data_IF_278066185664
#
_entry.id   IF_278066185664
#
_cell.length_a   1.000
_cell.length_b   1.000
_cell.length_c   1.000
_cell.angle_alpha   90.00
_cell.angle_beta   90.00
_cell.angle_gamma   90.00
#
_symmetry.space_group_name_H-M   'P 1'
#
loop_
_entity.id
_entity.type
_entity.pdbx_description
1 polymer ?
#
# COMPACT_ATOMS: atom_id res chain seq x y z
N UNK A 1 8.20 -3.11 10.95
CA UNK A 1 7.36 -2.30 9.64
C UNK A 1 6.11 -2.27 10.02
N UNK A 2 5.18 -1.57 9.52
CA UNK A 2 3.96 -1.35 9.36
C UNK A 2 3.35 -1.91 8.79
N UNK A 3 2.82 -2.65 9.52
CA UNK A 3 1.45 -3.68 8.55
C UNK A 3 0.22 -3.12 7.82
N UNK A 4 -0.19 -1.96 8.31
CA UNK A 4 -1.55 -1.39 7.62
C UNK A 4 -0.71 0.15 6.41
N UNK A 5 0.82 -0.09 6.23
CA UNK A 5 1.43 1.30 6.20
C UNK A 5 2.39 0.58 4.89
N UNK A 6 2.48 -0.61 4.41
CA UNK A 6 3.43 -0.74 3.77
C UNK A 6 4.71 -0.30 3.04
N UNK A 7 4.17 0.69 2.52
CA UNK A 7 5.22 1.65 1.88
C UNK A 7 5.86 2.36 3.03
N UNK A 8 5.45 2.82 3.76
CA UNK A 8 6.16 3.17 5.39
C UNK A 8 7.83 2.95 5.46
N UNK A 9 7.84 1.67 5.15
CA UNK A 9 9.12 1.25 5.69
C UNK A 9 10.30 1.78 4.81
N UNK A 10 9.99 2.40 3.65
CA UNK A 10 11.13 3.29 2.69
C UNK A 10 10.28 4.16 2.44
N UNK A 11 9.17 4.89 2.38
CA UNK A 11 8.70 5.88 2.38
C UNK A 11 7.43 6.09 3.30
N UNK A 12 7.61 6.75 4.25
CA UNK A 12 6.76 7.82 5.36
C UNK A 12 5.70 9.13 4.72
N UNK A 13 6.16 9.10 3.55
CA UNK A 13 5.55 10.27 3.22
C UNK A 13 4.00 10.04 2.60
N UNK A 14 3.21 10.88 1.78
CA UNK A 14 1.91 10.67 1.01
C UNK A 14 2.34 10.55 0.23
N UNK A 15 3.73 10.08 -0.80
CA UNK A 15 3.62 9.18 -1.73
C UNK A 15 3.52 7.61 -2.02
N UNK A 16 4.30 7.40 -0.72
CA UNK A 16 3.98 6.26 -0.27
C UNK A 16 2.38 5.43 -0.35
N UNK A 17 2.00 5.95 0.62
CA UNK A 17 0.44 5.94 0.41
C UNK A 17 -0.48 6.58 -0.56
N UNK A 18 -0.57 7.42 -1.58
CA UNK A 18 -0.87 7.19 -3.18
C UNK A 18 -0.53 5.83 -3.62
N UNK A 19 0.84 5.75 -4.01
CA UNK A 19 1.28 4.25 -4.83
C UNK A 19 0.55 3.16 -3.92
N UNK A 20 0.19 2.95 -2.66
CA UNK A 20 -0.82 1.69 -1.86
C UNK A 20 -1.74 1.59 -2.93
N UNK A 21 -2.47 2.95 -2.75
CA UNK A 21 -4.17 2.98 -3.34
C UNK A 21 -3.51 2.67 -4.90
N UNK A 22 -3.07 3.25 -5.10
CA UNK A 22 -2.59 3.15 -7.17
C UNK A 22 -2.41 1.75 -7.10
N UNK A 23 -1.76 1.03 -6.67
CA UNK A 23 -1.43 -0.59 -6.34
C UNK A 23 -1.99 -1.36 -6.21
N UNK A 24 -3.14 -0.99 -5.54
CA UNK A 24 -4.28 -2.23 -4.74
C UNK A 24 -5.19 -2.59 -6.05
N UNK A 25 -5.37 -2.04 -7.07
CA UNK A 25 -6.10 -2.34 -8.06
C UNK A 25 -5.76 -1.74 -9.61
N UNK A 26 -5.95 -2.49 -10.93
CA UNK A 26 -5.80 -2.04 -11.88
C UNK A 26 -6.69 -0.71 -12.82
N UNK A 27 -7.52 -0.74 -11.97
CA UNK A 27 -8.87 0.49 -11.96
C UNK A 27 -8.00 2.10 -11.86
N UNK A 28 -8.48 3.04 -12.99
CA UNK A 28 -8.04 4.29 -12.69
C UNK A 28 -8.89 4.87 -11.22
N UNK A 29 -8.35 5.90 -10.99
CA UNK A 29 -8.86 6.23 -9.63
C UNK A 29 -9.15 8.18 -9.81
N UNK A 30 -9.95 8.28 -9.18
CA UNK A 30 -10.28 10.20 -9.43
C UNK A 30 -9.34 10.72 -8.13
N UNK A 31 -9.04 12.01 -7.78
CA UNK A 31 -8.32 12.17 -6.43
C UNK A 31 -9.93 12.23 -5.53
N UNK A 32 -10.90 12.27 -5.42
CA UNK A 32 -12.07 12.24 -4.75
C UNK A 32 -12.00 10.56 -3.67
N UNK A 33 -11.59 9.46 -4.58
CA UNK A 33 -11.75 8.05 -4.25
C UNK A 33 -10.20 8.19 -3.73
N UNK A 34 -9.39 8.31 -4.35
CA UNK A 34 -8.02 8.68 -3.00
C UNK A 34 -8.35 8.88 -1.92
N UNK A 35 -9.29 10.04 -2.11
CA UNK A 35 -9.40 11.15 -0.42
C UNK A 35 -9.73 9.90 0.42
N UNK A 36 -11.35 9.46 -0.23
CA UNK A 36 -12.11 8.39 0.86
C UNK A 36 -11.24 7.68 1.08
N UNK A 37 -10.33 6.73 0.49
CA UNK A 37 -9.27 6.14 1.50
C UNK A 37 -8.19 6.53 2.40
N UNK A 38 -7.92 7.29 1.78
CA UNK A 38 -6.76 8.32 2.70
C UNK A 38 -7.26 9.52 3.28
N UNK A 39 -8.15 9.18 4.76
CA UNK A 39 -8.43 9.98 5.43
C UNK A 39 -8.41 11.21 5.47
N UNK A 40 -6.90 11.20 5.88
CA UNK A 40 -6.37 12.26 6.38
C UNK A 40 -5.63 13.37 5.54
N UNK A 41 -5.76 12.69 4.42
CA UNK A 41 -5.03 13.56 3.35
C UNK A 41 -6.02 14.28 2.97
N UNK A 42 -5.32 15.78 2.65
CA UNK A 42 -6.18 16.55 1.50
C UNK A 42 -5.92 16.81 0.21
N UNK A 43 -7.10 16.97 -0.63
CA UNK A 43 -7.40 16.58 -1.82
C UNK A 43 -6.12 17.74 -2.56
N UNK A 44 -5.95 18.55 -2.10
CA UNK A 44 -4.69 19.06 -2.72
C UNK A 44 -3.01 18.51 -2.60
N UNK A 45 -3.04 18.11 -1.63
CA UNK A 45 -1.68 17.20 -1.11
C UNK A 45 -1.94 15.70 -2.04
N UNK A 46 -2.98 15.53 -2.13
CA UNK A 46 -2.45 14.30 -2.80
C UNK A 46 -2.89 14.72 -4.60
N UNK A 47 -3.07 15.58 -5.47
CA UNK A 47 -3.19 16.35 -6.64
C UNK A 47 -1.63 17.00 -6.51
N UNK A 48 -1.02 17.21 -5.65
CA UNK A 48 0.85 17.72 -5.82
C UNK A 48 1.52 16.22 -6.14
N UNK A 49 1.28 15.25 -5.17
CA UNK A 49 2.21 14.11 -5.03
C UNK A 49 1.50 13.18 -6.88
N UNK A 50 0.31 13.16 -7.25
CA UNK A 50 -0.32 12.68 -8.38
C UNK A 50 0.33 13.43 -9.62
N UNK A 51 0.83 14.63 -9.56
CA UNK A 51 1.46 15.57 -10.64
C UNK A 51 2.45 14.97 -11.07
N UNK A 52 3.60 15.05 -9.44
CA UNK A 52 4.97 14.62 -9.45
C UNK A 52 5.31 13.20 -10.02
N UNK A 53 4.30 12.01 -9.84
CA UNK A 53 4.80 10.47 -9.59
C UNK A 53 4.18 10.82 -11.72
N UNK A 54 3.27 10.88 -12.00
CA UNK A 54 2.81 11.32 -13.34
C UNK A 54 4.41 11.89 -13.83
N UNK A 55 4.63 13.20 -13.49
CA UNK A 55 5.88 13.61 -14.47
C UNK A 55 6.90 12.63 -14.51
N UNK A 56 7.27 11.87 -13.39
CA UNK A 56 8.07 10.74 -13.35
C UNK A 56 7.73 9.63 -14.29
N UNK A 57 6.67 9.74 -14.75
CA UNK A 57 6.14 8.11 -15.85
C UNK A 57 5.71 7.37 -14.52
N UNK A 58 5.57 7.32 -13.53
CA UNK A 58 5.33 6.09 -12.52
C UNK A 58 3.80 6.42 -12.64
N UNK A 59 2.84 7.01 -12.81
CA UNK A 59 1.75 7.33 -12.90
C UNK A 59 0.94 7.78 -14.16
N UNK A 60 0.02 7.41 -14.40
CA UNK A 60 -0.19 7.41 -15.75
C UNK A 60 -1.84 8.46 -15.53
N UNK A 61 -1.82 9.57 -16.14
CA UNK A 61 -3.09 10.96 -16.28
C UNK A 61 -3.60 10.95 -17.30
N UNK A 62 -4.92 10.19 -17.10
CA UNK A 62 -6.08 10.77 -18.49
C UNK A 62 -6.83 11.67 -17.80
N UNK A 63 -7.44 12.68 -18.79
CA UNK A 63 -9.00 12.74 -18.91
C UNK A 63 -10.26 12.46 -19.73
N UNK A 64 -11.44 11.86 -18.82
CA UNK A 64 -12.14 11.73 -19.41
C UNK A 64 -13.68 12.75 -19.21
N UNK A 65 -13.71 13.66 -20.35
CA UNK A 65 -14.33 14.91 -19.79
C UNK A 65 -13.89 15.93 -18.91
N UNK A 66 -13.93 15.96 -17.75
CA UNK A 66 -13.62 17.33 -16.72
C UNK A 66 -12.82 16.48 -15.31
N UNK A 67 -12.76 15.37 -15.89
CA UNK A 67 -13.01 14.22 -14.66
C UNK A 67 -10.98 13.64 -14.85
N UNK A 68 -10.24 13.74 -13.79
CA UNK A 68 -8.77 13.46 -14.28
C UNK A 68 -8.90 12.28 -13.61
N UNK A 69 -8.20 11.36 -14.09
CA UNK A 69 -8.29 9.61 -14.02
C UNK A 69 -6.05 9.50 -13.81
N UNK A 70 -6.34 8.60 -12.87
CA UNK A 70 -4.81 7.89 -12.58
C UNK A 70 -4.75 6.73 -12.20
N UNK A 71 -3.89 6.02 -12.73
CA UNK A 71 -3.42 4.88 -12.65
C UNK A 71 -2.02 4.09 -12.57
N UNK A 72 -1.55 3.76 -12.13
CA UNK A 72 -0.30 2.84 -11.79
C UNK A 72 0.17 2.90 -13.44
N UNK A 73 1.35 3.11 -13.86
CA UNK A 73 2.06 2.93 -15.06
C UNK A 73 2.47 1.50 -14.94
N UNK A 74 2.21 0.47 -14.89
CA UNK A 74 2.64 -0.91 -15.33
C UNK A 74 3.92 -1.02 -16.15
N UNK A 75 4.38 -0.50 -16.80
CA UNK A 75 5.18 -0.67 -17.45
C UNK A 75 6.17 -0.06 -17.42
N UNK A 76 6.21 0.76 -16.32
CA UNK A 76 7.50 1.31 -15.62
C UNK A 76 8.16 0.49 -15.09
N UNK A 77 9.68 0.65 -15.04
CA UNK A 77 10.61 -0.28 -14.15
C UNK A 77 10.56 -0.11 -12.56
N UNK A 78 9.67 0.68 -12.40
CA UNK A 78 9.53 1.01 -10.62
C UNK A 78 8.34 0.49 -10.48
N UNK A 79 7.29 -0.09 -11.57
CA UNK A 79 5.81 -0.68 -11.04
C UNK A 79 6.00 -1.62 -10.48
N UNK A 80 7.10 -3.29 -10.65
CA UNK A 80 6.86 -4.27 -10.12
C UNK A 80 7.37 -3.97 -8.83
N UNK A 81 8.48 -3.51 -8.21
CA UNK A 81 8.94 -3.26 -6.77
C UNK A 81 7.72 -2.47 -6.17
N UNK A 82 7.11 -1.51 -6.78
CA UNK A 82 6.07 -1.16 -6.25
C UNK A 82 4.70 -1.78 -5.80
N UNK A 83 4.34 -2.79 -6.51
CA UNK A 83 3.50 -3.71 -6.74
C UNK A 83 4.33 -5.30 -5.24
N UNK A 84 5.37 -5.11 -5.28
CA UNK A 84 6.09 -5.68 -4.25
C UNK A 84 5.95 -4.83 -2.88
N UNK A 85 6.21 -3.97 -2.94
CA UNK A 85 5.95 -3.22 -1.75
C UNK A 85 4.58 -3.38 -1.23
N UNK A 86 3.63 -3.02 -1.99
CA UNK A 86 2.25 -3.08 -1.98
C UNK A 86 1.80 -4.39 -1.60
N UNK A 87 2.30 -5.59 -1.53
CA UNK A 87 2.04 -6.54 -1.14
C UNK A 87 2.69 -7.04 0.57
N UNK A 88 3.85 -6.40 0.80
CA UNK A 88 4.62 -6.30 2.11
C UNK A 88 3.63 -7.21 3.26
N UNK A 89 2.45 -6.64 3.20
CA UNK A 89 1.46 -7.45 4.35
C UNK A 89 1.10 -8.72 4.65
N UNK A 90 0.87 -9.09 3.24
CA UNK A 90 0.48 -10.32 2.86
C UNK A 90 2.33 -11.24 2.66
N UNK A 91 2.93 -10.77 2.41
CA UNK A 91 4.62 -11.57 2.82
C UNK A 91 4.88 -11.43 3.86
N UNK A 92 4.40 -10.83 4.63
CA UNK A 92 4.38 -10.95 5.96
C UNK A 92 4.43 -12.15 6.63
N UNK A 93 2.25 -11.88 6.01
CA UNK A 93 1.58 -12.99 6.87
C UNK A 93 1.61 -14.05 6.71
N UNK A 94 2.29 -14.47 5.02
CA UNK A 94 2.59 -16.09 4.72
C UNK A 94 3.79 -16.44 5.60
N UNK A 95 4.95 -15.44 5.80
CA UNK A 95 6.35 -16.32 6.19
C UNK A 95 5.91 -16.77 7.22
N UNK A 96 5.15 -15.69 8.37
CA UNK A 96 4.72 -15.75 9.58
C UNK A 96 3.64 -17.34 9.37
N UNK A 97 3.17 -17.13 8.85
CA UNK A 97 2.41 -18.90 8.99
C UNK A 97 3.21 -20.01 8.67
N UNK A 98 3.96 -19.90 7.54
CA UNK A 98 5.18 -20.70 7.40
C UNK A 98 5.75 -21.20 8.42
N UNK A 99 6.34 -20.24 8.92
CA UNK A 99 7.06 -20.76 9.94
C UNK A 99 6.52 -20.98 11.22
N UNK A 100 5.97 -21.03 11.38
CA UNK A 100 4.64 -21.40 12.39
C UNK A 100 3.53 -22.92 12.22
N UNK A 101 3.80 -23.41 11.16
CA UNK A 101 3.08 -24.62 10.54
C UNK A 101 3.98 -25.60 11.47
N UNK A 102 4.93 -25.73 11.98
CA UNK A 102 5.51 -27.04 12.33
C UNK A 102 5.25 -26.95 13.88
N UNK A 103 4.23 -25.99 14.58
CA UNK A 103 4.21 -25.82 16.26
C UNK A 103 2.72 -26.22 16.32
N UNK A 104 2.17 -26.90 15.45
CA UNK A 104 0.71 -27.49 16.00
C UNK A 104 -0.45 -26.70 16.11
N UNK A 105 -1.00 -26.70 17.41
CA UNK A 105 -2.06 -26.15 17.56
C UNK A 105 -1.68 -24.55 18.01
N UNK A 106 -0.02 -23.77 18.18
CA UNK A 106 0.43 -22.80 18.11
C UNK A 106 0.42 -21.56 16.38
N UNK A 107 0.04 -22.83 15.50
CA UNK A 107 -0.65 -22.32 13.90
C UNK A 107 -2.09 -21.64 14.62
N UNK A 108 -2.94 -22.06 14.81
CA UNK A 108 -4.17 -21.96 14.66
C UNK A 108 -4.02 -20.48 15.82
N UNK A 109 -3.21 -20.42 16.95
CA UNK A 109 -3.31 -18.93 17.93
C UNK A 109 -2.79 -18.37 17.00
N UNK A 110 -1.71 -18.42 16.29
CA UNK A 110 -0.83 -17.76 16.03
C UNK A 110 -1.96 -16.83 14.26
N UNK A 111 -2.43 -17.33 14.16
CA UNK A 111 -3.68 -16.95 12.51
C UNK A 111 -4.77 -16.09 13.36
N UNK A 112 -5.05 -16.12 14.34
CA UNK A 112 -6.09 -15.50 15.03
C UNK A 112 -5.21 -14.66 15.33
N UNK A 113 -4.17 -14.72 16.06
CA UNK A 113 -3.51 -13.46 16.87
C UNK A 113 -3.37 -12.26 15.60
N UNK A 114 -2.51 -12.83 14.61
CA UNK A 114 -2.04 -12.19 13.27
C UNK A 114 -3.31 -11.72 12.61
N UNK A 115 -4.68 -12.18 12.44
CA UNK A 115 -5.70 -11.48 11.49
C UNK A 115 -6.29 -10.26 12.65
N UNK A 116 -6.19 -10.26 14.20
CA UNK A 116 -6.24 -9.40 15.46
C UNK A 116 -5.50 -8.30 15.17
N UNK A 117 -4.01 -7.85 15.11
CA UNK A 117 -2.96 -7.84 15.26
C UNK A 117 -3.21 -6.94 13.94
N UNK A 118 -3.39 -7.32 12.58
CA UNK A 118 -3.21 -6.40 11.46
C UNK A 118 -3.74 -5.26 11.60
N UNK A 119 -5.00 -4.84 11.57
CA UNK A 119 -6.13 -3.78 12.02
C UNK A 119 -5.50 -2.38 12.98
N UNK A 120 -4.85 -3.81 14.30
CA UNK A 120 -4.18 -2.83 15.33
C UNK A 120 -2.53 -2.40 15.20
N UNK A 121 -1.67 -2.93 14.41
CA UNK A 121 -0.41 -2.61 14.22
C UNK A 121 -0.17 -1.32 13.86
N UNK A 122 -0.28 -0.48 14.43
CA UNK A 122 -0.22 1.08 14.54
C UNK A 122 0.65 1.26 15.33
N UNK A 123 1.27 2.96 15.29
CA UNK A 123 1.70 3.46 16.49
C UNK A 123 3.23 3.00 16.74
N UNK A 124 3.76 2.61 15.58
CA UNK A 124 5.45 2.64 15.79
C UNK A 124 5.38 0.73 16.24
N UNK A 125 4.22 0.11 16.39
CA UNK A 125 4.86 -1.44 15.90
C UNK A 125 5.18 -1.94 14.97
N UNK A 126 6.55 -1.75 14.85
CA UNK A 126 7.49 -1.89 14.45
C UNK A 126 7.99 -3.23 14.67
N UNK A 127 7.88 -4.44 13.07
CA UNK A 127 8.09 -6.06 13.12
C UNK A 127 8.93 -6.27 12.73
N UNK A 128 10.43 -6.36 13.35
CA UNK A 128 11.56 -6.90 12.22
C UNK A 128 12.00 -8.41 12.41
N UNK A 129 11.61 -8.66 11.15
CA UNK A 129 11.70 -10.58 11.40
C UNK A 129 12.79 -10.74 10.46
N UNK A 130 13.75 -9.64 10.49
CA UNK A 130 15.23 -10.21 9.12
C UNK A 130 16.20 -9.82 9.72
#
# INVERSE_FOLDING_TARGET
MQLNRPFATVTPTLDGDVLAVLASSEVTFTITQIQRILTTASGEGIRKVLTRLTAQGVVLHDQVGRTNTYRLNTEHLAAEPILALSRLTATFLDRLQAHLEGWGEAVKYAAVFGSAATGRMTLGSDIDLF
#
